data_IF_030758809711
#
_entry.id   IF_030758809711
#
_cell.length_a   1.000
_cell.length_b   1.000
_cell.length_c   1.000
_cell.angle_alpha   90.00
_cell.angle_beta   90.00
_cell.angle_gamma   90.00
#
_symmetry.space_group_name_H-M   'P 1'
#
loop_
_entity.id
_entity.type
_entity.pdbx_description
1 polymer ?
#
# COMPACT_ATOMS: atom_id res chain seq x y z
N UNK A 1 5.72 4.92 6.01
CA UNK A 1 5.21 5.67 5.11
C UNK A 1 5.65 5.24 3.49
N UNK A 2 5.47 4.90 2.98
CA UNK A 2 6.26 4.30 1.33
C UNK A 2 7.07 3.34 1.16
N UNK A 3 7.34 2.59 2.56
CA UNK A 3 8.15 1.63 2.96
C UNK A 3 7.53 0.58 2.71
N UNK A 4 7.69 -0.92 2.50
CA UNK A 4 6.98 -2.00 3.14
C UNK A 4 6.44 -2.14 4.23
N UNK A 5 5.23 -2.30 4.23
CA UNK A 5 4.40 -2.68 5.51
C UNK A 5 4.91 -4.11 6.26
N UNK A 6 5.97 -3.91 7.05
CA UNK A 6 6.11 -5.27 7.92
C UNK A 6 5.08 -5.41 9.30
N UNK A 7 4.04 -6.52 8.47
CA UNK A 7 3.06 -7.56 9.56
C UNK A 7 4.21 -7.84 10.45
N UNK A 8 5.36 -8.22 10.26
CA UNK A 8 6.21 -8.80 11.26
C UNK A 8 6.71 -8.06 12.14
N UNK A 9 7.22 -7.03 11.72
CA UNK A 9 7.40 -6.11 13.05
C UNK A 9 6.58 -5.34 13.82
N UNK A 10 5.34 -5.75 13.46
CA UNK A 10 3.77 -4.89 13.99
C UNK A 10 3.58 -5.58 14.72
N UNK A 11 3.56 -7.36 14.79
CA UNK A 11 3.02 -7.68 15.64
C UNK A 11 4.22 -8.49 16.74
N UNK A 12 5.28 -7.56 16.44
CA UNK A 12 6.43 -7.61 17.58
C UNK A 12 6.50 -6.95 18.37
N UNK A 13 6.26 -5.56 18.04
CA UNK A 13 6.07 -4.39 18.56
C UNK A 13 5.01 -4.42 19.85
N UNK A 14 3.94 -4.98 18.99
CA UNK A 14 2.51 -4.87 19.14
C UNK A 14 2.00 -6.16 20.39
N UNK A 15 2.98 -6.95 20.27
CA UNK A 15 3.13 -8.26 21.33
C UNK A 15 1.47 -8.70 20.95
N UNK A 16 1.18 -9.32 19.43
CA UNK A 16 -0.10 -10.21 19.13
C UNK A 16 0.05 -10.59 18.49
N UNK A 17 -0.58 -11.62 17.75
CA UNK A 17 -0.64 -12.80 16.06
C UNK A 17 -0.46 -11.94 15.30
N UNK A 18 0.37 -12.72 14.29
CA UNK A 18 0.24 -11.90 12.72
C UNK A 18 -1.04 -11.84 12.25
N UNK A 19 -1.90 -13.47 12.49
CA UNK A 19 -3.29 -13.07 11.92
C UNK A 19 -4.11 -11.79 12.81
N UNK A 20 -4.41 -11.38 13.62
CA UNK A 20 -4.50 -10.20 14.18
C UNK A 20 -4.13 -8.70 13.92
N UNK A 21 -2.78 -8.53 13.73
CA UNK A 21 -2.25 -7.80 13.30
C UNK A 21 -2.70 -7.64 11.23
N UNK A 22 -2.85 -8.41 10.85
CA UNK A 22 -3.55 -8.96 8.86
C UNK A 22 -4.76 -8.58 9.19
N UNK A 23 -5.51 -8.98 9.99
CA UNK A 23 -6.81 -8.70 10.35
C UNK A 23 -7.18 -7.03 10.39
N UNK A 24 -6.47 -6.21 11.09
CA UNK A 24 -6.49 -4.95 11.64
C UNK A 24 -6.32 -4.32 10.13
N UNK A 25 -5.38 -4.67 9.59
CA UNK A 25 -4.69 -4.31 8.27
C UNK A 25 -6.48 -3.63 7.34
N UNK A 26 -6.63 -5.33 7.60
CA UNK A 26 -7.71 -5.56 6.18
C UNK A 26 -9.17 -4.70 6.33
N UNK A 27 -9.45 -4.42 7.64
CA UNK A 27 -10.22 -3.52 8.36
C UNK A 27 -10.27 -2.08 7.73
N UNK A 28 -8.82 -1.53 8.26
CA UNK A 28 -8.27 -0.29 7.93
C UNK A 28 -8.63 0.19 6.83
N UNK A 29 -8.48 -1.33 5.39
CA UNK A 29 -8.66 -0.91 4.31
C UNK A 29 -10.05 -0.93 3.86
N UNK A 30 -11.24 -1.67 4.38
CA UNK A 30 -12.20 -1.77 4.40
C UNK A 30 -13.30 -0.07 4.97
N UNK A 31 -12.20 0.48 5.93
CA UNK A 31 -12.91 1.44 6.14
C UNK A 31 -12.57 2.57 5.42
N UNK A 32 -11.66 2.54 4.47
CA UNK A 32 -11.07 3.89 3.89
C UNK A 32 -10.03 4.44 4.65
N UNK A 33 -9.25 3.87 5.53
CA UNK A 33 -8.49 4.74 6.04
C UNK A 33 -6.60 4.55 5.76
N UNK A 34 -6.89 3.34 5.14
CA UNK A 34 -5.64 2.95 4.67
C UNK A 34 -5.71 2.38 3.13
N UNK A 35 -4.96 2.15 2.10
CA UNK A 35 -4.99 1.24 0.95
C UNK A 35 -3.39 0.43 0.48
N UNK A 36 -3.48 -0.44 0.04
CA UNK A 36 -1.86 -0.92 0.04
C UNK A 36 -1.81 -1.09 -1.51
N UNK A 37 -0.27 -0.57 -2.12
CA UNK A 37 0.08 -0.61 -3.37
C UNK A 37 1.38 -2.16 -3.35
N UNK A 38 0.99 -3.04 -3.93
CA UNK A 38 2.01 -3.95 -4.60
C UNK A 38 2.79 -3.79 -5.63
N UNK A 39 3.83 -3.77 -5.85
CA UNK A 39 5.18 -3.91 -6.75
C UNK A 39 4.51 -4.90 -7.80
N UNK A 40 4.84 -4.00 -9.20
CA UNK A 40 5.02 -4.44 -10.26
C UNK A 40 5.44 -6.11 -10.50
N UNK A 41 4.40 -7.19 -10.94
CA UNK A 41 5.45 -8.78 -11.14
C UNK A 41 3.90 -8.97 -10.76
N UNK A 42 4.77 -10.41 -10.58
CA UNK A 42 3.52 -11.56 -11.02
C UNK A 42 2.73 -11.94 -9.35
N UNK A 43 1.56 -11.10 -9.16
CA UNK A 43 0.72 -11.29 -8.20
C UNK A 43 0.64 -12.59 -7.54
N UNK A 44 0.68 -13.69 -8.05
CA UNK A 44 0.61 -15.09 -7.33
C UNK A 44 2.09 -15.57 -6.60
N UNK A 45 3.02 -14.85 -6.61
CA UNK A 45 4.07 -15.10 -5.26
C UNK A 45 3.64 -14.53 -3.88
N UNK A 46 4.05 -15.28 -2.64
CA UNK A 46 3.82 -14.87 -1.49
C UNK A 46 4.76 -14.40 -1.33
N UNK A 47 6.10 -13.81 -1.96
CA UNK A 47 6.63 -12.33 -1.39
C UNK A 47 5.85 -11.24 -1.44
N UNK A 48 5.60 -10.93 -2.99
CA UNK A 48 4.48 -9.85 -3.44
C UNK A 48 3.40 -9.47 -2.32
N UNK A 49 3.11 -10.30 -1.55
CA UNK A 49 1.91 -10.10 -0.67
C UNK A 49 2.24 -9.03 0.85
N UNK A 50 3.72 -9.72 0.96
CA UNK A 50 4.45 -9.26 1.92
C UNK A 50 4.86 -7.97 1.65
N UNK A 51 5.20 -7.52 0.55
CA UNK A 51 5.89 -6.36 0.17
C UNK A 51 5.65 -5.00 0.03
N UNK A 52 4.09 -5.31 0.40
CA UNK A 52 2.74 -4.30 -0.27
C UNK A 52 3.02 -2.60 0.83
N UNK A 53 3.70 -1.71 -0.17
CA UNK A 53 3.49 -0.55 0.40
C UNK A 53 2.38 -0.03 1.31
N UNK A 54 2.22 0.30 2.22
CA UNK A 54 0.86 1.43 2.84
C UNK A 54 1.25 2.65 2.61
N UNK A 55 -0.38 3.31 2.28
CA UNK A 55 -0.76 4.59 2.21
C UNK A 55 -1.96 5.12 3.24
N UNK A 56 -2.07 6.17 3.49
CA UNK A 56 -3.46 6.51 4.21
C UNK A 56 -4.04 7.35 2.84
N UNK A 57 -5.76 6.96 2.91
CA UNK A 57 -6.50 8.04 2.09
C UNK A 57 -6.55 9.04 2.77
N UNK A 58 -6.56 9.88 3.99
CA UNK A 58 -6.18 11.05 4.29
C UNK A 58 -4.72 11.37 4.94
N UNK A 59 -4.08 11.38 3.12
CA UNK A 59 -2.82 12.22 3.48
C UNK A 59 -2.28 13.03 4.17
N UNK A 60 -3.09 13.90 4.58
CA UNK A 60 -3.10 15.19 5.27
C UNK A 60 -2.29 14.73 7.02
N UNK A 61 -2.45 13.15 7.27
CA UNK A 61 -2.44 13.28 8.70
C UNK A 61 -1.19 12.56 8.72
N UNK A 62 -0.15 13.07 7.35
CA UNK A 62 0.73 12.16 7.44
C UNK A 62 1.67 12.98 8.17
N UNK A 63 2.64 13.17 9.37
CA UNK A 63 3.61 13.85 9.69
C UNK A 63 4.56 14.62 8.91
N UNK A 64 5.73 13.66 8.37
CA UNK A 64 6.44 13.86 7.37
C UNK A 64 6.45 14.45 6.38
N UNK A 65 7.48 15.45 5.40
CA UNK A 65 6.86 15.98 4.50
C UNK A 65 7.04 14.99 3.47
N UNK A 66 7.96 14.73 3.13
CA UNK A 66 8.14 13.81 1.90
C UNK A 66 7.67 13.00 1.96
N UNK A 67 7.42 12.02 2.66
CA UNK A 67 6.31 10.73 2.90
C UNK A 67 4.77 11.20 2.91
N UNK A 68 4.36 12.49 3.15
CA UNK A 68 3.33 13.27 3.02
C UNK A 68 3.14 13.34 1.66
N UNK A 69 4.04 13.73 0.88
CA UNK A 69 4.20 13.82 -0.93
C UNK A 69 3.79 12.81 -1.56
N UNK A 70 4.95 11.77 -1.22
CA UNK A 70 4.54 10.51 -1.95
C UNK A 70 3.23 9.98 -1.63
N UNK A 71 2.66 9.66 -0.51
CA UNK A 71 1.31 9.34 0.27
C UNK A 71 -0.02 10.08 -0.91
N UNK A 72 0.39 11.64 -0.93
CA UNK A 72 -1.06 12.46 -1.46
C UNK A 72 -0.85 12.03 -3.50
N UNK A 73 0.56 11.56 -3.41
CA UNK A 73 0.66 11.51 -5.11
C UNK A 73 0.11 9.86 -5.43
N UNK A 74 0.12 9.15 -4.36
CA UNK A 74 -0.50 7.58 -4.56
C UNK A 74 -1.75 7.68 -4.39
N UNK A 75 -2.51 8.65 -3.70
CA UNK A 75 -4.12 8.25 -3.50
C UNK A 75 -4.25 9.66 -4.95
N UNK A 76 -3.96 10.05 -5.10
CA UNK A 76 -4.60 10.72 -6.29
C UNK A 76 -4.64 9.86 -7.90
N UNK A 77 -3.10 9.06 -7.86
CA UNK A 77 -3.17 7.67 -8.91
C UNK A 77 -3.92 6.83 -8.48
N UNK A 78 -4.05 6.65 -7.41
CA UNK A 78 -5.36 5.60 -6.87
C UNK A 78 -6.66 5.81 -7.28
N UNK A 79 -7.28 7.63 -7.22
CA UNK A 79 -8.43 8.29 -7.86
C UNK A 79 -8.42 7.93 -9.31
N UNK A 80 -7.66 8.37 -9.69
CA UNK A 80 -7.53 8.46 -11.27
C UNK A 80 -7.86 6.65 -11.80
N UNK A 81 -7.05 5.52 -10.94
CA UNK A 81 -7.69 4.49 -11.28
C UNK A 81 -8.70 3.90 -11.00
N UNK A 82 -9.13 4.41 -10.19
CA UNK A 82 -11.04 4.06 -9.60
C UNK A 82 -11.48 4.80 -11.21
N UNK A 83 -11.82 6.22 -11.57
CA UNK A 83 -11.93 6.66 -12.51
C UNK A 83 -11.76 5.55 -13.57
N UNK A 84 -10.77 5.27 -14.23
CA UNK A 84 -10.91 4.74 -15.17
C UNK A 84 -11.58 3.05 -15.39
N UNK A 85 -11.74 2.90 -14.05
CA UNK A 85 -12.40 1.52 -13.92
C UNK A 85 -13.72 1.57 -14.04
N UNK A 86 -14.89 2.81 -12.85
CA UNK A 86 -15.61 3.04 -12.31
C UNK A 86 -16.38 3.68 -13.80
N UNK A 87 -16.00 4.21 -14.69
CA UNK A 87 -16.21 5.43 -15.87
C UNK A 87 -15.70 4.73 -17.15
N UNK A 88 -14.59 4.29 -17.50
CA UNK A 88 -14.31 3.45 -19.05
C UNK A 88 -14.61 1.88 -18.58
N UNK A 89 -14.64 1.36 -17.95
CA UNK A 89 -14.52 -0.15 -17.59
C UNK A 89 -13.03 -0.55 -17.83
N UNK A 90 -12.08 0.01 -17.56
CA UNK A 90 -10.71 -0.51 -17.54
C UNK A 90 -10.45 -1.55 -17.04
N UNK A 91 -9.22 -2.44 -17.03
CA UNK A 91 -8.75 -3.75 -16.23
C UNK A 91 -7.12 -2.71 -16.27
N UNK A 92 -7.22 -1.71 -15.06
CA UNK A 92 -6.13 -0.95 -14.39
C UNK A 92 -6.01 -1.05 -13.22
N UNK A 93 -4.32 -1.17 -12.58
CA UNK A 93 -4.26 -1.12 -11.08
C UNK A 93 -3.10 -0.04 -11.09
N UNK A 94 -2.96 0.37 -9.72
CA UNK A 94 -2.02 0.58 -9.59
C UNK A 94 -0.90 0.08 -8.86
N UNK A 95 0.11 0.12 -9.64
CA UNK A 95 1.74 -0.55 -8.84
C UNK A 95 2.75 -0.21 -8.78
N UNK A 96 3.98 0.09 -7.94
CA UNK A 96 5.17 0.51 -7.58
C UNK A 96 6.06 -0.39 -8.38
N UNK A 97 7.52 0.24 -8.83
CA UNK A 97 8.18 -0.32 -9.88
C UNK A 97 9.51 -0.82 -8.30
N UNK A 98 9.82 -2.25 -8.44
CA UNK A 98 11.20 -2.65 -7.81
C UNK A 98 12.10 -3.05 -8.50
N UNK A 99 13.25 -2.35 -8.15
CA UNK A 99 14.65 -3.70 -8.88
C UNK A 99 14.74 -4.56 -8.15
N UNK A 100 15.56 -6.02 -8.85
CA UNK A 100 15.31 -6.96 -8.50
C UNK A 100 16.98 -6.78 -7.13
N UNK A 101 17.31 -5.81 -6.45
CA UNK A 101 18.33 -5.64 -5.45
C UNK A 101 17.56 -5.02 -4.06
N UNK A 102 15.90 -5.17 -4.56
CA UNK A 102 15.10 -4.52 -3.54
C UNK A 102 15.28 -2.91 -3.54
N UNK A 103 15.77 -2.02 -4.41
CA UNK A 103 15.54 -0.64 -4.44
C UNK A 103 14.06 -0.24 -4.51
N UNK A 104 13.86 0.33 -5.18
CA UNK A 104 12.79 1.62 -5.36
C UNK A 104 13.00 2.38 -6.66
N UNK A 105 13.03 2.25 -7.59
CA UNK A 105 13.27 3.19 -8.86
C UNK A 105 12.10 3.86 -8.75
N UNK A 106 12.45 5.05 -8.82
CA UNK A 106 11.55 6.73 -8.73
C UNK A 106 11.49 7.05 -10.06
#
# INVERSE_FOLDING_TARGET
>A
MGSPLSLNALREDLQVSHATVANWIAILERLYAVFRVAPFGAPRIRAVKKEQKHYHLDWSVVPGEAQRFENLVGAHLLKWVHFLQDTEGRDVELRYFRDVDGREVD
#
